data_IF_728418151220
#
_entry.id   IF_728418151220
#
_cell.length_a   1.000
_cell.length_b   1.000
_cell.length_c   1.000
_cell.angle_alpha   90.00
_cell.angle_beta   90.00
_cell.angle_gamma   90.00
#
_symmetry.space_group_name_H-M   'P 1'
#
loop_
_entity.id
_entity.type
_entity.pdbx_description
1 polymer ?
#
# COMPACT_ATOMS: atom_id res chain seq x y z
N UNK A 1 -25.54 12.56 -11.02
CA UNK A 1 -24.10 12.18 -11.28
C UNK A 1 -23.05 13.46 -11.54
N UNK A 2 -22.33 13.95 -11.51
CA UNK A 2 -21.30 14.51 -11.67
C UNK A 2 -20.17 13.98 -12.93
N UNK A 3 -20.20 14.28 -14.27
CA UNK A 3 -19.68 13.47 -15.29
C UNK A 3 -18.14 13.00 -14.48
N UNK A 4 -17.45 13.81 -13.72
CA UNK A 4 -16.18 13.45 -13.10
C UNK A 4 -16.45 11.90 -12.23
N UNK A 5 -17.60 11.62 -11.76
CA UNK A 5 -17.77 10.47 -10.81
C UNK A 5 -17.92 9.14 -11.70
N UNK A 6 -18.27 9.26 -13.16
CA UNK A 6 -18.59 8.29 -14.06
C UNK A 6 -17.58 8.03 -14.48
N UNK A 7 -16.20 8.43 -14.59
CA UNK A 7 -15.14 7.71 -15.17
C UNK A 7 -14.30 7.08 -14.34
N UNK A 8 -14.31 7.68 -12.89
CA UNK A 8 -13.64 7.56 -12.24
C UNK A 8 -14.40 5.99 -11.34
N UNK A 9 -15.82 5.80 -11.45
CA UNK A 9 -15.84 4.72 -11.04
C UNK A 9 -15.78 3.37 -12.00
N UNK A 10 -15.89 3.63 -13.59
CA UNK A 10 -15.98 3.09 -14.38
C UNK A 10 -14.29 2.63 -14.51
N UNK A 11 -13.45 3.28 -13.97
CA UNK A 11 -11.56 3.12 -14.42
C UNK A 11 -11.90 1.65 -12.35
N UNK A 12 -12.32 2.23 -11.83
CA UNK A 12 -12.65 1.20 -10.18
C UNK A 12 -13.19 0.15 -10.77
N UNK A 13 -14.20 -0.02 -10.86
CA UNK A 13 -14.95 -1.56 -11.59
C UNK A 13 -14.28 -2.33 -12.70
N UNK A 14 -13.59 -1.40 -13.42
CA UNK A 14 -12.53 -2.25 -14.15
C UNK A 14 -11.39 -2.74 -13.65
N UNK A 15 -11.00 -2.11 -12.94
CA UNK A 15 -9.61 -2.53 -12.25
C UNK A 15 -9.30 -3.48 -11.03
N UNK A 16 -8.57 -4.94 -10.83
CA UNK A 16 -7.40 -5.02 -11.84
C UNK A 16 -7.81 -5.95 -13.70
N UNK A 17 -9.20 -5.87 -13.62
CA UNK A 17 -9.51 -7.49 -15.14
C UNK A 17 -9.39 -6.87 -16.29
N UNK A 18 -9.63 -5.42 -16.56
CA UNK A 18 -9.76 -5.15 -18.04
C UNK A 18 -8.65 -3.89 -17.71
N UNK A 19 -7.35 -3.58 -17.70
CA UNK A 19 -6.76 -2.67 -17.87
C UNK A 19 -6.65 -1.62 -19.33
N UNK A 20 -7.52 -1.90 -20.05
CA UNK A 20 -7.09 -0.53 -21.37
C UNK A 20 -8.72 0.08 -21.01
N UNK A 21 -9.63 -0.69 -20.86
CA UNK A 21 -10.68 0.48 -19.97
C UNK A 21 -10.41 1.05 -18.94
N UNK A 22 -9.57 0.49 -17.82
CA UNK A 22 -9.58 1.09 -16.79
C UNK A 22 -8.34 2.44 -17.01
N UNK A 23 -7.48 2.60 -17.81
CA UNK A 23 -6.43 3.79 -18.72
C UNK A 23 -7.52 4.41 -19.35
N UNK A 24 -8.12 4.17 -20.28
CA UNK A 24 -9.35 5.17 -20.61
C UNK A 24 -9.58 5.66 -19.99
N UNK A 25 -10.37 5.37 -18.93
CA UNK A 25 -11.29 5.83 -18.04
C UNK A 25 -10.42 6.61 -16.88
N UNK A 26 -9.27 6.37 -16.76
CA UNK A 26 -8.34 6.89 -15.63
C UNK A 26 -8.32 8.51 -16.97
N UNK A 27 -7.56 8.41 -17.91
CA UNK A 27 -6.95 9.42 -18.38
C UNK A 27 -8.14 10.24 -18.97
N UNK A 28 -9.24 10.06 -18.87
CA UNK A 28 -10.60 11.05 -19.17
C UNK A 28 -11.09 11.45 -17.84
N UNK A 29 -11.12 10.69 -16.23
CA UNK A 29 -11.02 10.71 -15.30
C UNK A 29 -10.13 12.63 -15.47
N UNK A 30 -9.00 12.47 -15.26
CA UNK A 30 -7.85 13.24 -14.81
C UNK A 30 -8.05 14.40 -15.88
N UNK A 31 -8.06 14.17 -17.51
CA UNK A 31 -8.84 15.02 -18.31
C UNK A 31 -9.87 16.13 -17.70
N UNK A 32 -10.77 16.03 -17.02
CA UNK A 32 -11.62 16.46 -16.24
C UNK A 32 -11.22 17.16 -15.02
N UNK A 33 -9.87 16.76 -14.27
CA UNK A 33 -9.84 16.96 -12.56
C UNK A 33 -8.62 15.80 -12.53
N UNK A 34 -7.61 17.20 -13.02
CA UNK A 34 -5.91 16.60 -13.24
C UNK A 34 -6.05 16.24 -11.56
N UNK A 35 -6.49 16.53 -10.54
CA UNK A 35 -6.10 16.58 -8.81
C UNK A 35 -7.01 15.80 -8.41
N UNK A 36 -7.20 14.94 -9.14
CA UNK A 36 -8.11 14.10 -8.10
C UNK A 36 -7.56 12.98 -7.89
N UNK A 37 -7.03 12.69 -6.60
CA UNK A 37 -6.35 12.29 -5.74
C UNK A 37 -6.74 10.30 -6.20
N UNK A 38 -8.03 9.89 -6.09
CA UNK A 38 -8.22 8.93 -6.38
C UNK A 38 -8.44 8.13 -7.47
N UNK A 39 -8.36 9.22 -8.93
CA UNK A 39 -7.88 8.80 -9.59
C UNK A 39 -6.23 8.79 -10.52
N UNK A 40 -5.10 9.41 -9.75
CA UNK A 40 -3.91 9.47 -9.49
C UNK A 40 -3.20 8.42 -8.57
N UNK A 41 -3.56 8.18 -7.87
CA UNK A 41 -3.42 6.84 -7.04
C UNK A 41 -4.07 5.60 -7.75
N UNK A 42 -4.72 5.52 -8.16
CA UNK A 42 -5.56 4.47 -9.34
C UNK A 42 -4.18 4.59 -10.14
N UNK A 43 -4.38 4.96 -11.01
CA UNK A 43 -2.90 5.63 -12.11
C UNK A 43 -1.71 5.14 -11.71
N UNK A 44 -1.10 4.95 -10.14
CA UNK A 44 0.38 4.61 -9.55
C UNK A 44 -0.08 2.90 -9.43
N UNK A 45 -0.84 2.92 -8.48
CA UNK A 45 -1.38 1.58 -8.42
C UNK A 45 -1.48 0.29 -10.19
N UNK A 46 -1.77 1.36 -11.29
CA UNK A 46 -1.76 0.60 -12.66
C UNK A 46 -0.33 0.40 -12.93
N UNK A 47 0.64 1.19 -12.97
CA UNK A 47 1.73 1.49 -12.58
C UNK A 47 2.82 0.23 -11.95
N UNK A 48 2.55 0.56 -10.43
CA UNK A 48 3.45 -0.24 -10.02
C UNK A 48 3.06 -1.68 -9.92
N UNK A 49 1.71 -2.61 -9.92
CA UNK A 49 0.93 -3.66 -9.61
C UNK A 49 1.27 -4.14 -11.16
N UNK A 50 0.74 -3.49 -12.31
CA UNK A 50 0.40 -4.13 -13.41
C UNK A 50 1.75 -4.02 -14.70
N UNK A 51 2.36 -3.18 -14.68
CA UNK A 51 3.79 -2.83 -15.22
C UNK A 51 5.32 -2.80 -14.82
N UNK A 52 4.90 -2.91 -13.05
CA UNK A 52 6.14 -2.92 -12.22
C UNK A 52 6.68 -1.67 -12.51
N UNK A 53 6.65 -0.58 -12.93
CA UNK A 53 7.69 0.25 -13.24
C UNK A 53 7.02 1.26 -12.22
N UNK A 54 8.01 0.88 -10.69
CA UNK A 54 7.70 1.79 -9.56
C UNK A 54 7.89 3.32 -9.52
N UNK A 55 9.18 3.79 -10.59
CA UNK A 55 9.54 5.28 -10.67
C UNK A 55 8.36 6.07 -11.14
N UNK A 56 7.53 5.10 -12.45
CA UNK A 56 6.09 6.24 -12.71
C UNK A 56 5.23 6.32 -11.73
N UNK A 57 5.04 4.92 -10.68
CA UNK A 57 3.91 4.73 -9.87
C UNK A 57 4.54 5.91 -8.65
N UNK A 58 5.65 6.28 -8.17
CA UNK A 58 5.90 6.93 -7.32
C UNK A 58 5.96 8.51 -7.61
N UNK A 59 5.60 9.00 -8.44
CA UNK A 59 5.56 10.34 -9.52
C UNK A 59 4.17 10.25 -8.94
N UNK A 60 3.25 9.27 -9.68
CA UNK A 60 1.76 9.65 -9.51
C UNK A 60 1.30 9.54 -8.06
N UNK A 61 1.72 9.19 -7.35
CA UNK A 61 1.65 9.14 -5.66
C UNK A 61 2.00 10.35 -4.95
N UNK A 62 3.11 10.76 -5.31
CA UNK A 62 3.86 12.23 -5.02
C UNK A 62 2.95 13.37 -5.37
N UNK A 63 2.48 13.31 -6.73
CA UNK A 63 1.52 14.04 -7.44
C UNK A 63 0.48 14.10 -6.04
N UNK A 64 -0.44 13.31 -6.34
CA UNK A 64 -1.66 12.94 -5.68
C UNK A 64 -1.87 13.30 -4.11
N UNK A 65 -0.65 13.50 -3.25
CA UNK A 65 -0.49 13.69 -1.98
C UNK A 65 -0.12 14.76 -2.11
N UNK A 66 0.96 16.05 -2.94
CA UNK A 66 0.79 17.34 -3.21
C UNK A 66 -0.40 18.18 -3.46
N UNK A 67 -1.21 16.74 -4.14
CA UNK A 67 -2.52 17.48 -3.70
C UNK A 67 -3.70 17.89 -2.78
N UNK A 68 -3.73 16.85 -2.14
CA UNK A 68 -4.23 16.63 -0.57
C UNK A 68 -3.23 15.20 0.04
N UNK A 69 -2.58 15.99 0.97
CA UNK A 69 -1.99 15.11 2.48
C UNK A 69 -2.48 14.17 2.90
N UNK A 70 -4.09 14.36 3.29
CA UNK A 70 -5.12 13.89 3.89
C UNK A 70 -5.85 12.88 3.14
N UNK A 71 -5.76 12.77 1.83
CA UNK A 71 -5.97 11.71 1.07
C UNK A 71 -5.40 10.04 1.31
N UNK A 72 -6.11 9.55 1.99
CA UNK A 72 -5.58 8.52 3.09
C UNK A 72 -5.77 7.07 2.11
N UNK A 73 -6.30 7.25 1.20
CA UNK A 73 -6.20 6.01 -0.37
C UNK A 73 -4.58 5.78 -0.47
N UNK A 74 -4.08 6.74 -0.88
CA UNK A 74 -2.65 6.71 -1.15
C UNK A 74 -1.59 6.03 -0.62
N UNK A 75 -1.97 6.07 0.99
CA UNK A 75 -0.64 5.96 1.79
C UNK A 75 -0.05 4.10 1.80
N UNK A 76 -1.10 3.41 1.79
CA UNK A 76 -1.23 2.03 2.33
C UNK A 76 -0.36 1.38 0.17
N UNK A 77 -0.75 1.86 -0.48
CA UNK A 77 -0.52 1.59 -1.81
C UNK A 77 1.18 2.04 -2.21
N UNK A 78 1.26 3.79 -1.79
CA UNK A 78 2.14 4.27 -1.84
C UNK A 78 3.72 3.38 -0.95
N UNK A 79 3.09 3.05 -0.13
CA UNK A 79 4.25 2.35 0.91
C UNK A 79 4.74 1.19 0.45
N UNK A 80 3.63 0.17 0.08
CA UNK A 80 4.05 -0.92 -0.74
C UNK A 80 4.98 -1.03 -2.27
N UNK A 81 4.54 0.38 -2.73
CA UNK A 81 5.30 0.51 -3.89
C UNK A 81 6.84 0.70 -3.29
N UNK A 82 7.22 1.49 -2.43
CA UNK A 82 8.42 1.82 -1.78
C UNK A 82 9.05 0.71 -1.48
N UNK A 83 8.68 -0.30 -1.01
CA UNK A 83 8.97 -1.64 -0.36
C UNK A 83 8.99 -2.41 -1.73
N UNK A 84 8.21 -2.74 -2.38
CA UNK A 84 9.06 -3.77 -3.52
C UNK A 84 9.67 -3.38 -4.45
N UNK A 85 9.98 -1.62 -4.58
CA UNK A 85 11.34 -1.12 -5.27
C UNK A 85 12.50 -0.92 -4.43
N UNK A 86 12.43 -1.89 -3.24
CA UNK A 86 13.62 -1.41 -2.33
C UNK A 86 13.99 0.07 -1.75
N UNK A 87 12.83 0.93 -2.07
CA UNK A 87 13.22 2.37 -1.45
C UNK A 87 13.05 2.41 0.15
N UNK A 88 13.71 1.33 1.45
CA UNK A 88 13.13 1.04 2.36
C UNK A 88 13.76 2.49 3.57
N UNK A 89 14.23 3.35 3.38
CA UNK A 89 14.41 4.20 3.99
C UNK A 89 13.23 5.67 3.80
N UNK A 90 12.31 5.65 2.79
CA UNK A 90 11.66 6.70 2.19
C UNK A 90 10.34 5.63 2.71
N UNK A 91 10.26 3.98 2.77
CA UNK A 91 9.23 3.48 3.25
C UNK A 91 8.96 3.45 4.48
N UNK A 92 10.31 4.13 5.72
CA UNK A 92 10.09 3.65 6.87
C UNK A 92 9.30 5.26 7.51
N UNK A 93 9.52 6.05 6.38
CA UNK A 93 9.35 7.59 6.79
C UNK A 93 8.33 8.14 6.93
N UNK A 94 7.18 7.42 5.43
CA UNK A 94 5.96 7.65 5.27
C UNK A 94 5.66 6.82 5.77
N UNK A 95 5.16 5.50 6.17
CA UNK A 95 5.03 4.61 7.31
C UNK A 95 4.75 5.65 8.68
N UNK A 96 5.94 6.39 9.17
CA UNK A 96 6.04 7.12 10.37
C UNK A 96 4.79 8.08 10.01
N UNK A 97 5.18 8.94 9.48
CA UNK A 97 4.21 9.96 8.61
C UNK A 97 2.44 9.37 8.59
N UNK A 98 2.41 8.65 7.82
CA UNK A 98 1.22 8.10 7.70
C UNK A 98 0.11 8.02 8.79
N UNK A 99 0.86 6.95 9.96
CA UNK A 99 0.45 6.59 11.93
C UNK A 99 0.11 7.93 12.34
N UNK A 100 0.58 9.17 11.78
CA UNK A 100 0.22 10.32 12.62
C UNK A 100 -1.37 11.02 11.96
N UNK A 101 -1.44 10.59 10.53
CA UNK A 101 -2.57 10.90 10.21
C UNK A 101 -3.77 10.65 10.56
N UNK A 102 -4.70 11.73 10.41
CA UNK A 102 -5.94 10.99 11.54
C UNK A 102 -6.85 10.71 10.53
N UNK A 103 -7.87 9.51 11.18
CA UNK A 103 -8.51 8.69 9.79
C UNK A 103 -8.00 7.55 9.19
N UNK A 104 -6.35 7.49 8.99
CA UNK A 104 -6.00 6.37 8.36
C UNK A 104 -6.14 5.11 9.31
N UNK A 105 -6.27 3.85 8.27
CA UNK A 105 -6.11 2.74 8.84
C UNK A 105 -4.86 2.15 9.01
N UNK A 106 -4.53 2.27 10.46
CA UNK A 106 -3.13 2.37 10.62
C UNK A 106 -3.18 0.49 11.03
N UNK A 107 -4.13 -0.53 10.81
CA UNK A 107 -3.56 -1.97 10.75
C UNK A 107 -2.88 -1.92 9.47
N UNK A 108 -3.62 -1.23 8.69
CA UNK A 108 -3.25 -1.59 7.09
C UNK A 108 -2.00 -1.06 7.29
N UNK A 109 -1.04 -0.04 7.71
CA UNK A 109 -0.27 0.57 7.54
C UNK A 109 0.95 0.40 8.04
N UNK A 110 0.85 -0.96 9.54
CA UNK A 110 1.24 -1.56 10.57
C UNK A 110 1.59 -2.65 9.66
N UNK A 111 0.66 -3.24 8.85
CA UNK A 111 1.03 -4.96 7.93
C UNK A 111 1.93 -4.42 7.22
N UNK A 112 2.06 -3.20 6.28
CA UNK A 112 2.70 -2.81 5.32
C UNK A 112 4.74 -2.84 6.40
N UNK A 113 4.31 -1.81 7.24
CA UNK A 113 5.82 -2.06 8.06
C UNK A 113 5.92 -3.63 8.64
N UNK A 114 5.34 -4.50 8.60
CA UNK A 114 5.78 -6.05 8.93
C UNK A 114 5.90 -6.21 7.51
N UNK A 115 5.55 -6.21 6.51
CA UNK A 115 5.98 -6.82 5.20
C UNK A 115 7.32 -6.05 4.80
N UNK A 116 7.85 -5.11 5.13
CA UNK A 116 9.13 -4.12 4.98
C UNK A 116 10.22 -4.86 5.78
N UNK A 117 9.87 -5.13 7.35
CA UNK A 117 10.81 -6.03 7.96
C UNK A 117 11.17 -7.19 7.76
N UNK A 118 9.83 -7.76 7.10
CA UNK A 118 10.20 -9.13 6.93
C UNK A 118 11.07 -9.25 5.64
N UNK A 119 10.87 -8.61 4.40
CA UNK A 119 11.95 -8.27 3.21
C UNK A 119 13.49 -7.92 4.00
N UNK A 120 13.01 -6.88 5.10
CA UNK A 120 14.89 -6.93 5.36
C UNK A 120 15.42 -8.24 6.53
N UNK A 121 14.69 -9.63 6.45
CA UNK A 121 14.88 -10.39 7.27
C UNK A 121 14.81 -9.99 8.61
N UNK A 122 14.24 -8.89 9.43
CA UNK A 122 14.20 -8.06 10.67
C UNK A 122 13.39 -9.14 11.44
N UNK A 123 12.92 -10.29 11.55
CA UNK A 123 12.24 -11.40 11.84
C UNK A 123 11.36 -10.66 14.06
N UNK A 124 12.42 -10.39 14.44
CA UNK A 124 11.83 -10.16 15.84
C UNK A 124 11.61 -8.45 15.80
N UNK A 125 11.84 -7.51 15.22
CA UNK A 125 10.92 -6.52 14.84
C UNK A 125 9.57 -6.82 14.44
N UNK A 126 9.77 -7.35 13.26
CA UNK A 126 8.30 -7.67 12.79
C UNK A 126 7.44 -8.87 13.82
N UNK A 127 7.73 -9.37 14.41
CA UNK A 127 6.81 -9.98 15.31
C UNK A 127 6.59 -8.96 16.77
N UNK A 128 7.67 -8.05 16.65
CA UNK A 128 6.82 -6.93 17.60
C UNK A 128 5.80 -6.00 16.81
N UNK A 129 5.84 -5.82 15.95
CA UNK A 129 5.29 -5.11 15.18
C UNK A 129 3.70 -5.93 15.16
N UNK A 130 3.56 -6.82 14.64
CA UNK A 130 2.37 -7.90 14.74
C UNK A 130 1.46 -8.54 16.34
N UNK A 131 2.54 -8.07 17.53
CA UNK A 131 1.81 -7.82 18.63
C UNK A 131 1.15 -6.92 19.36
N UNK A 132 1.80 -5.36 18.42
CA UNK A 132 1.15 -4.43 18.20
C UNK A 132 0.16 -4.32 17.72
N UNK A 133 -0.18 -4.85 16.68
CA UNK A 133 -1.69 -5.04 15.85
C UNK A 133 -2.42 -5.87 16.66
N UNK A 134 -2.15 -6.66 17.29
CA UNK A 134 -3.32 -7.43 18.11
C UNK A 134 -3.57 -6.78 19.42
N UNK A 135 -3.01 -5.52 20.08
CA UNK A 135 -3.48 -5.23 20.66
C UNK A 135 -4.84 -4.30 20.30
N UNK A 136 -4.63 -3.72 19.06
CA UNK A 136 -5.52 -2.35 18.83
C UNK A 136 -6.07 -2.99 17.63
N UNK A 137 -6.19 -3.69 16.91
CA UNK A 137 -6.90 -4.52 16.22
C UNK A 137 -8.37 -4.59 16.94
N UNK A 138 -9.40 -4.21 16.37
CA UNK A 138 -11.22 -4.59 16.77
C UNK A 138 -12.31 -5.26 15.24
N UNK A 139 -11.75 -5.15 14.75
CA UNK A 139 -12.58 -6.18 13.58
C UNK A 139 -11.39 -7.42 12.82
N UNK A 140 -12.30 -8.13 12.34
CA UNK A 140 -11.68 -9.78 11.63
C UNK A 140 -11.44 -9.16 10.21
N UNK A 141 -11.49 -7.99 9.67
CA UNK A 141 -11.09 -8.14 8.27
C UNK A 141 -9.73 -8.46 8.11
N UNK A 142 -8.61 -8.42 9.12
CA UNK A 142 -6.74 -9.07 8.84
C UNK A 142 -6.89 -9.82 9.63
N UNK A 143 -7.66 -10.80 10.32
CA UNK A 143 -7.44 -11.77 10.77
C UNK A 143 -6.30 -13.27 10.21
N UNK A 144 -6.92 -13.50 8.55
CA UNK A 144 -6.11 -14.14 8.07
C UNK A 144 -4.80 -13.90 7.60
N UNK A 145 -4.53 -12.42 7.09
CA UNK A 145 -3.55 -11.49 6.86
C UNK A 145 -2.68 -11.62 8.05
N UNK A 146 -2.90 -11.72 8.98
CA UNK A 146 -1.93 -11.87 10.39
C UNK A 146 -1.44 -12.49 10.66
N UNK A 147 -2.47 -13.88 11.01
CA UNK A 147 -1.92 -15.06 10.53
C UNK A 147 -0.94 -15.59 9.95
N UNK A 148 -0.90 -15.32 8.53
CA UNK A 148 -0.22 -15.98 7.47
C UNK A 148 0.99 -14.87 7.65
N UNK A 149 1.23 -13.63 8.03
CA UNK A 149 2.52 -12.83 8.35
C UNK A 149 2.77 -13.76 9.69
N UNK A 150 1.73 -13.53 10.31
CA UNK A 150 2.70 -14.98 11.81
C UNK A 150 3.38 -15.88 11.34
N UNK A 151 2.62 -16.84 10.82
CA UNK A 151 3.48 -18.11 10.44
C UNK A 151 4.49 -18.42 9.67
N UNK A 152 4.36 -17.39 8.55
CA UNK A 152 5.46 -17.31 7.68
C UNK A 152 7.24 -17.13 7.89
N UNK A 153 6.60 -15.61 9.17
CA UNK A 153 7.58 -15.45 9.91
C UNK A 153 8.37 -16.34 10.76
N UNK A 154 7.52 -17.22 11.53
CA UNK A 154 8.01 -18.18 12.37
C UNK A 154 8.62 -19.62 11.74
N UNK A 155 8.34 -19.76 10.50
CA UNK A 155 9.16 -20.71 9.93
C UNK A 155 10.25 -20.42 9.26
N UNK A 156 10.30 -19.17 9.28
CA UNK A 156 11.55 -18.59 8.83
C UNK A 156 12.70 -18.65 10.02
N UNK A 157 12.21 -18.14 11.23
CA UNK A 157 12.62 -18.20 12.12
C UNK A 157 13.52 -19.56 13.17
N UNK A 158 12.87 -20.81 12.94
CA UNK A 158 12.47 -21.91 12.95
C UNK A 158 13.74 -22.53 12.16
N UNK A 159 13.97 -22.63 11.22
CA UNK A 159 15.26 -22.97 10.12
C UNK A 159 16.21 -22.91 10.27
N UNK A 160 16.68 -21.51 10.70
CA UNK A 160 17.76 -20.79 11.07
C UNK A 160 18.60 -21.74 12.66
N UNK A 161 17.32 -22.46 13.25
CA UNK A 161 18.16 -22.51 14.52
C UNK A 161 18.97 -24.49 14.33
N UNK A 162 18.37 -25.25 13.11
CA UNK A 162 18.65 -26.18 12.92
C UNK A 162 20.54 -26.20 12.00
N UNK A 163 20.88 -25.04 11.60
CA UNK A 163 22.03 -24.74 10.79
C UNK A 163 23.39 -24.31 11.65
N UNK A 164 23.47 -24.23 12.96
CA UNK A 164 23.92 -24.26 14.23
C UNK A 164 24.55 -24.80 15.18
N UNK A 165 24.43 -26.02 14.84
CA UNK A 165 25.05 -27.45 15.55
C UNK A 165 26.19 -28.15 15.05
#
# INVERSE_FOLDING_TARGET
MKTLDKYLFSALDNYPYNLLETIESLEYALSYNDKNTMALCLMGRVYAEQLMDYETAKDYFSEAISHNIHALEIYPNYIETLILNEDFDEAEKLIEFALTIKGINKIEILLKKVLMLEIKKEFSKAKLVLKEIKSIICTSNYDAQIKEFKERINSKTKGNKKGQK
#
